data_IF_317271959186
#
_entry.id   IF_317271959186
#
_cell.length_a   1.000
_cell.length_b   1.000
_cell.length_c   1.000
_cell.angle_alpha   90.00
_cell.angle_beta   90.00
_cell.angle_gamma   90.00
#
_symmetry.space_group_name_H-M   'P 1'
#
loop_
_entity.id
_entity.type
_entity.pdbx_description
1 polymer ?
#
# COMPACT_ATOMS: atom_id res chain seq x y z
N UNK A 1 13.40 24.51 -13.96
CA UNK A 1 12.69 22.89 -13.69
C UNK A 1 13.84 21.96 -13.63
N UNK A 2 13.89 21.18 -11.91
CA UNK A 2 14.35 20.53 -11.39
C UNK A 2 13.82 18.89 -11.66
N UNK A 3 14.43 18.68 -13.14
CA UNK A 3 14.01 16.98 -13.07
C UNK A 3 15.26 15.69 -11.79
N UNK A 4 14.24 15.79 -10.94
CA UNK A 4 15.09 15.37 -9.44
C UNK A 4 15.43 13.77 -10.24
N UNK A 5 16.73 13.33 -9.93
CA UNK A 5 17.15 12.01 -10.86
C UNK A 5 16.64 11.03 -10.70
N UNK A 6 15.99 9.99 -11.49
CA UNK A 6 15.35 8.60 -11.36
C UNK A 6 16.83 7.61 -11.38
N UNK A 7 17.85 8.03 -10.95
CA UNK A 7 19.33 7.21 -11.11
C UNK A 7 19.58 6.82 -9.56
N UNK A 8 18.68 7.05 -8.28
CA UNK A 8 19.39 6.59 -7.34
C UNK A 8 18.15 5.32 -6.80
N UNK A 9 16.77 4.87 -6.96
CA UNK A 9 16.16 3.75 -6.33
C UNK A 9 16.84 2.36 -7.08
N UNK A 10 16.94 2.39 -8.24
CA UNK A 10 17.04 1.45 -9.09
C UNK A 10 18.60 0.49 -8.71
N UNK A 11 19.84 1.38 -8.42
CA UNK A 11 21.34 1.06 -8.28
C UNK A 11 21.06 0.97 -6.53
N UNK A 12 20.38 1.55 -5.91
CA UNK A 12 20.13 0.94 -4.49
C UNK A 12 19.54 0.28 -3.84
N UNK A 13 18.33 -0.26 -5.33
CA UNK A 13 17.83 -1.80 -5.26
C UNK A 13 18.80 -2.93 -5.35
N UNK A 14 19.25 -2.91 -6.36
CA UNK A 14 20.52 -3.34 -6.46
C UNK A 14 21.85 -3.87 -5.70
N UNK A 15 22.29 -2.77 -5.00
CA UNK A 15 23.34 -2.59 -3.97
C UNK A 15 22.72 -3.30 -2.86
N UNK A 16 21.46 -3.58 -2.19
CA UNK A 16 21.21 -3.93 -0.97
C UNK A 16 20.46 -5.20 -1.41
N UNK A 17 20.10 -5.73 -2.78
CA UNK A 17 20.57 -6.89 -2.88
C UNK A 17 21.34 -7.76 -3.19
N UNK A 18 22.48 -7.10 -3.27
CA UNK A 18 24.14 -7.45 -3.07
C UNK A 18 24.23 -7.69 -2.05
N UNK A 19 24.48 -7.38 -1.18
CA UNK A 19 24.83 -7.33 0.45
C UNK A 19 23.79 -8.33 1.17
N UNK A 20 22.50 -8.01 0.53
CA UNK A 20 21.62 -9.44 0.97
C UNK A 20 21.76 -10.91 0.27
N UNK A 21 23.32 -10.91 -0.46
CA UNK A 21 23.28 -12.04 -0.92
C UNK A 21 22.17 -12.75 -1.91
N UNK A 22 21.17 -12.03 -2.57
CA UNK A 22 20.08 -12.42 -3.47
C UNK A 22 20.32 -12.24 -4.79
N UNK A 23 20.07 -13.26 -5.30
CA UNK A 23 19.95 -13.40 -6.95
C UNK A 23 18.68 -12.27 -7.61
N UNK A 24 18.70 -12.29 -8.77
CA UNK A 24 17.44 -11.38 -8.96
C UNK A 24 16.07 -11.70 -9.14
N UNK A 25 16.53 -13.20 -9.08
CA UNK A 25 15.00 -14.29 -8.90
C UNK A 25 14.79 -14.40 -7.32
N UNK A 26 15.19 -14.65 -6.30
CA UNK A 26 15.47 -14.65 -5.06
C UNK A 26 14.72 -13.75 -4.54
N UNK A 27 15.17 -12.60 -4.96
CA UNK A 27 14.45 -11.34 -4.45
C UNK A 27 13.13 -10.68 -5.23
N UNK A 28 13.34 -11.21 -6.54
CA UNK A 28 11.79 -11.46 -7.07
C UNK A 28 10.41 -12.28 -6.26
N UNK A 29 10.75 -13.23 -6.14
CA UNK A 29 10.15 -14.77 -6.08
C UNK A 29 10.02 -14.04 -4.15
N UNK A 30 10.67 -13.75 -3.44
CA UNK A 30 10.76 -13.47 -2.14
C UNK A 30 9.49 -11.92 -2.08
N UNK A 31 10.05 -11.45 -3.20
CA UNK A 31 8.98 -10.03 -3.04
C UNK A 31 7.44 -9.98 -3.75
N UNK A 32 7.11 -11.52 -4.27
CA UNK A 32 6.18 -11.35 -4.80
C UNK A 32 5.96 -10.79 -5.87
N UNK A 33 7.08 -10.34 -6.51
CA UNK A 33 6.62 -9.35 -8.22
C UNK A 33 7.82 -10.58 -9.28
N UNK A 34 7.66 -10.48 -10.52
CA UNK A 34 8.40 -11.07 -11.45
C UNK A 34 9.01 -10.23 -11.42
N UNK A 35 9.81 -11.48 -12.20
CA UNK A 35 11.80 -11.28 -12.30
C UNK A 35 12.01 -10.15 -13.17
N UNK A 36 11.40 -10.09 -14.64
CA UNK A 36 11.22 -9.31 -15.47
C UNK A 36 10.83 -7.48 -15.13
N UNK A 37 10.03 -7.82 -13.86
CA UNK A 37 9.20 -6.59 -13.33
C UNK A 37 10.67 -5.70 -12.80
N UNK A 38 11.00 -6.84 -11.40
CA UNK A 38 12.31 -5.97 -11.09
C UNK A 38 13.78 -5.50 -11.47
N UNK A 39 13.70 -6.75 -12.89
CA UNK A 39 14.77 -5.90 -13.43
C UNK A 39 14.99 -4.91 -14.01
N UNK A 40 13.39 -4.26 -14.22
CA UNK A 40 13.07 -2.68 -15.02
C UNK A 40 13.11 -1.82 -13.58
N UNK A 41 12.55 -2.13 -12.73
CA UNK A 41 13.34 -1.94 -11.86
C UNK A 41 14.74 -1.19 -11.14
N UNK A 42 15.20 -1.88 -11.17
CA UNK A 42 16.74 -2.02 -10.87
C UNK A 42 17.91 -1.25 -12.11
N UNK A 43 17.38 -1.05 -13.09
CA UNK A 43 17.84 -0.53 -14.02
C UNK A 43 17.13 1.09 -14.56
N UNK A 44 15.96 1.40 -13.51
CA UNK A 44 15.54 2.48 -13.61
C UNK A 44 14.55 2.60 -14.74
N UNK A 45 13.75 1.75 -15.33
CA UNK A 45 12.97 1.65 -16.52
C UNK A 45 11.63 1.79 -16.10
N UNK A 46 11.43 1.39 -14.97
CA UNK A 46 10.21 1.29 -14.23
C UNK A 46 10.26 2.24 -13.14
N UNK A 47 8.85 2.76 -12.68
CA UNK A 47 8.45 3.28 -11.71
C UNK A 47 7.77 2.30 -10.72
N UNK A 48 8.05 1.99 -9.43
CA UNK A 48 7.51 0.87 -8.83
C UNK A 48 6.33 1.50 -8.16
N UNK A 49 5.30 0.73 -7.83
CA UNK A 49 4.35 1.58 -6.93
C UNK A 49 4.47 1.36 -5.64
N UNK A 50 3.98 1.95 -4.40
CA UNK A 50 4.05 2.24 -3.20
C UNK A 50 4.22 0.48 -2.22
N UNK A 51 2.93 -0.14 -2.80
CA UNK A 51 2.84 -1.42 -1.94
C UNK A 51 3.72 -2.49 -2.57
N UNK A 52 4.67 -2.28 -4.49
CA UNK A 52 5.82 -2.83 -4.95
C UNK A 52 6.88 -2.89 -3.82
N UNK A 53 6.86 -1.22 -3.30
CA UNK A 53 7.99 -1.09 -2.38
C UNK A 53 8.11 -1.57 -0.97
N UNK A 54 6.79 -1.76 -0.47
CA UNK A 54 6.62 -2.46 0.60
C UNK A 54 7.02 -3.90 0.30
N UNK A 55 6.47 -4.34 -0.38
CA UNK A 55 6.79 -5.60 -0.44
C UNK A 55 8.26 -5.89 -0.67
N UNK A 56 9.37 -5.06 -1.34
CA UNK A 56 10.61 -5.32 -1.53
C UNK A 56 11.25 -4.84 -0.49
N UNK A 57 11.01 -4.07 0.24
CA UNK A 57 11.58 -3.88 1.72
C UNK A 57 11.34 -4.69 2.49
N UNK A 58 10.68 -5.51 2.52
CA UNK A 58 10.08 -6.54 3.26
C UNK A 58 11.32 -7.39 3.04
N UNK A 59 11.05 -7.74 2.06
CA UNK A 59 11.93 -8.79 1.40
C UNK A 59 13.44 -8.52 1.78
N UNK A 60 14.18 -7.45 1.58
CA UNK A 60 15.40 -6.77 1.51
C UNK A 60 15.48 -6.80 3.08
N UNK A 61 14.67 -6.71 4.00
CA UNK A 61 14.64 -6.25 5.32
C UNK A 61 15.07 -4.99 5.98
N UNK A 62 14.53 -3.92 5.02
CA UNK A 62 14.90 -2.90 5.32
C UNK A 62 13.58 -2.10 5.53
N UNK A 63 13.54 -0.95 5.88
CA UNK A 63 12.69 0.32 5.87
C UNK A 63 12.09 1.08 4.79
N UNK A 64 11.00 0.38 4.54
CA UNK A 64 10.26 0.64 3.47
C UNK A 64 10.11 2.26 2.90
N UNK A 65 10.24 3.24 3.74
CA UNK A 65 10.55 4.83 4.12
C UNK A 65 11.53 5.09 3.13
N UNK A 66 13.19 4.73 3.39
CA UNK A 66 13.85 4.63 2.49
C UNK A 66 13.85 4.37 1.33
N UNK A 67 12.96 3.35 0.70
CA UNK A 67 12.86 3.07 -0.16
C UNK A 67 11.61 4.49 -0.97
N UNK A 68 10.93 4.71 -0.52
CA UNK A 68 10.13 5.78 -0.75
C UNK A 68 10.57 6.59 -1.15
N UNK A 69 11.08 7.74 0.00
CA UNK A 69 12.21 8.99 -0.07
C UNK A 69 13.10 8.76 -2.00
N UNK A 70 14.09 7.42 -1.87
CA UNK A 70 14.66 6.97 -3.15
C UNK A 70 13.63 6.84 -4.13
N UNK A 71 12.70 6.31 -4.52
CA UNK A 71 11.38 6.47 -5.31
C UNK A 71 10.97 8.09 -5.86
N UNK A 72 11.29 9.14 -4.61
CA UNK A 72 10.67 10.47 -4.75
C UNK A 72 8.68 9.90 -4.45
N UNK A 73 8.68 9.11 -3.88
CA UNK A 73 7.08 9.23 -3.32
C UNK A 73 7.47 9.92 -2.07
N UNK A 74 7.96 9.72 -1.25
CA UNK A 74 8.22 10.47 0.05
C UNK A 74 9.33 11.52 -0.20
N UNK A 75 8.62 12.95 -0.46
CA UNK A 75 9.42 13.82 -0.45
C UNK A 75 10.04 14.71 0.86
N UNK A 76 11.62 14.61 0.69
CA UNK A 76 12.30 14.80 1.45
C UNK A 76 11.42 16.12 2.69
N UNK A 77 10.72 17.28 2.29
CA UNK A 77 9.92 17.78 2.81
C UNK A 77 8.83 16.95 4.38
N UNK A 78 8.11 15.90 3.53
CA UNK A 78 7.57 15.13 4.48
C UNK A 78 8.26 13.96 5.19
N UNK A 79 9.74 13.97 5.58
CA UNK A 79 11.15 13.53 6.23
C UNK A 79 10.83 14.38 7.42
N UNK A 80 11.11 15.60 6.61
CA UNK A 80 11.43 17.09 7.78
C UNK A 80 10.13 17.38 8.48
N UNK A 81 9.13 16.68 8.03
CA UNK A 81 7.78 16.97 8.87
C UNK A 81 7.60 15.76 10.22
N UNK A 82 7.90 15.10 9.86
CA UNK A 82 7.34 13.72 10.54
C UNK A 82 8.70 13.73 11.88
N UNK A 83 10.01 14.33 12.00
CA UNK A 83 10.69 14.86 12.37
C UNK A 83 10.69 15.45 13.21
N UNK A 84 10.75 16.93 12.53
CA UNK A 84 10.35 17.83 13.71
C UNK A 84 9.01 17.46 14.57
N UNK A 85 8.01 16.85 14.03
CA UNK A 85 6.70 16.70 15.04
C UNK A 85 7.00 15.88 16.31
N UNK A 86 7.89 14.76 15.68
CA UNK A 86 8.55 13.51 16.58
C UNK A 86 9.67 14.25 17.31
N UNK A 87 10.21 15.45 17.35
CA UNK A 87 10.98 16.20 18.55
C UNK A 87 10.32 16.73 19.53
N UNK A 88 9.52 17.63 18.99
CA UNK A 88 8.25 18.46 19.67
C UNK A 88 8.07 17.06 21.13
N UNK A 89 7.45 15.92 20.43
CA UNK A 89 6.86 14.75 21.23
C UNK A 89 7.68 14.56 22.31
N UNK A 90 9.22 14.38 21.85
CA UNK A 90 9.93 13.31 22.87
C UNK A 90 10.42 14.64 24.13
N UNK A 91 10.31 16.09 23.79
CA UNK A 91 11.00 16.77 25.07
C UNK A 91 9.86 16.54 26.11
N UNK A 92 11.02 15.90 27.27
CA UNK A 92 10.39 15.57 28.55
C UNK A 92 10.22 16.87 29.24
N UNK A 93 10.69 18.05 28.80
CA UNK A 93 10.37 19.32 29.30
C UNK A 93 8.75 20.17 29.01
N UNK A 94 8.20 19.43 28.00
CA UNK A 94 6.93 20.50 27.38
C UNK A 94 5.90 18.84 28.44
N UNK A 95 4.95 20.01 28.44
CA UNK A 95 3.74 18.70 29.08
C UNK A 95 2.92 19.22 27.99
N UNK A 96 2.13 17.93 28.00
CA UNK A 96 0.93 17.42 26.74
C UNK A 96 0.30 18.44 26.30
N UNK A 97 -0.06 19.67 26.89
CA UNK A 97 -0.97 20.56 26.83
C UNK A 97 -0.04 21.47 26.33
N UNK A 98 1.50 21.90 26.28
CA UNK A 98 1.79 22.93 25.68
C UNK A 98 2.70 22.04 24.04
N UNK A 99 2.66 20.48 24.14
CA UNK A 99 2.91 19.49 22.57
C UNK A 99 2.14 20.02 21.75
N UNK A 100 0.70 19.59 22.33
CA UNK A 100 -0.42 19.61 21.75
C UNK A 100 -0.82 21.35 20.72
N UNK A 101 -0.65 22.27 21.69
CA UNK A 101 -0.28 23.72 21.07
C UNK A 101 0.64 24.41 20.09
N UNK A 102 1.50 23.52 20.35
CA UNK A 102 2.75 23.67 19.63
C UNK A 102 2.45 22.88 18.32
N UNK A 103 2.11 21.55 18.27
CA UNK A 103 1.66 21.27 17.22
C UNK A 103 0.46 21.64 15.95
N UNK A 104 -0.28 22.25 16.93
CA UNK A 104 -1.05 23.18 16.48
C UNK A 104 -0.67 24.51 15.60
N UNK A 105 0.18 25.20 16.21
CA UNK A 105 0.87 26.55 15.92
C UNK A 105 1.45 26.05 14.32
N UNK A 106 2.50 24.97 15.26
CA UNK A 106 3.10 24.66 13.79
C UNK A 106 2.42 23.74 12.17
N UNK A 107 1.52 23.59 12.80
CA UNK A 107 0.22 22.97 11.25
C UNK A 107 -0.11 24.20 11.02
N UNK A 108 -0.54 25.38 11.94
CA UNK A 108 -1.38 26.04 10.86
C UNK A 108 -0.34 26.95 10.15
N UNK A 109 1.10 27.44 10.67
CA UNK A 109 1.75 27.72 9.59
C UNK A 109 2.39 27.00 8.27
N UNK A 110 2.65 25.60 9.07
CA UNK A 110 2.46 24.77 7.21
C UNK A 110 1.55 25.38 6.48
N UNK A 111 0.19 25.44 6.82
CA UNK A 111 -1.19 25.36 6.24
C UNK A 111 -0.90 26.90 5.61
N UNK A 112 -0.77 27.82 5.87
CA UNK A 112 -0.39 28.91 5.87
C UNK A 112 0.79 29.40 4.72
N UNK A 113 1.40 28.88 4.65
CA UNK A 113 2.80 28.99 3.59
C UNK A 113 2.65 27.72 2.60
N UNK A 114 0.97 27.12 2.32
CA UNK A 114 0.85 26.21 1.44
C UNK A 114 1.09 24.98 1.34
N UNK A 115 1.62 24.35 2.51
CA UNK A 115 2.08 22.99 2.92
C UNK A 115 0.53 22.06 3.37
N UNK A 116 0.18 21.48 2.47
CA UNK A 116 -1.34 20.57 2.82
C UNK A 116 -0.68 19.57 3.67
N UNK A 117 -1.30 18.60 4.48
CA UNK A 117 -1.20 18.18 5.34
C UNK A 117 -1.28 16.73 3.97
N UNK A 118 -0.58 15.62 3.80
CA UNK A 118 -0.57 14.92 2.94
C UNK A 118 -1.79 14.04 3.28
N UNK A 119 -3.07 13.49 2.54
CA UNK A 119 -4.34 12.38 2.86
C UNK A 119 -3.93 11.47 3.92
N UNK A 120 -4.04 12.24 5.07
CA UNK A 120 -4.21 11.61 6.36
C UNK A 120 -5.16 10.37 5.94
N UNK A 121 -4.68 9.08 6.22
CA UNK A 121 -5.80 7.22 5.69
C UNK A 121 -7.22 7.71 6.56
N UNK A 122 -7.96 8.23 5.86
CA UNK A 122 -10.01 8.14 6.10
C UNK A 122 -9.88 6.72 6.83
N UNK A 123 -9.93 6.60 7.97
CA UNK A 123 -10.09 5.55 8.93
C UNK A 123 -11.70 6.37 9.37
N UNK A 124 -12.58 6.49 8.83
CA UNK A 124 -14.23 6.93 9.28
C UNK A 124 -14.75 5.97 9.97
N UNK A 125 -14.64 6.44 11.33
CA UNK A 125 -15.75 6.51 12.10
C UNK A 125 -17.09 6.77 11.92
N UNK A 126 -17.48 6.08 11.32
CA UNK A 126 -19.06 6.68 10.93
C UNK A 126 -19.77 6.80 12.82
N UNK A 127 -19.79 7.64 13.28
CA UNK A 127 -20.86 7.49 14.01
C UNK A 127 -22.13 7.78 13.67
N UNK A 128 -23.12 6.90 13.82
CA UNK A 128 -24.29 6.60 13.26
C UNK A 128 -25.19 6.68 14.93
N UNK A 129 -25.39 7.97 15.56
CA UNK A 129 -26.58 7.92 16.35
C UNK A 129 -28.15 8.07 16.02
N UNK A 130 -28.78 7.00 16.21
CA UNK A 130 -30.23 6.97 16.61
C UNK A 130 -31.42 7.63 16.07
N UNK A 131 -32.37 7.10 15.48
CA UNK A 131 -33.88 7.94 15.44
C UNK A 131 -34.71 7.07 14.77
N UNK A 132 -35.51 6.36 15.78
CA UNK A 132 -37.14 5.52 15.77
C UNK A 132 -37.90 6.29 14.83
N UNK A 133 -38.94 4.97 14.13
CA UNK A 133 -40.69 5.10 14.23
C UNK A 133 -40.83 3.68 14.01
N UNK A 134 -41.42 2.98 14.20
CA UNK A 134 -42.06 2.02 14.06
C UNK A 134 -43.40 2.09 13.67
N UNK A 135 -44.07 0.68 13.10
CA UNK A 135 -45.77 0.25 12.53
C UNK A 135 -45.82 0.10 10.94
N UNK A 136 -46.37 -0.82 10.60
CA UNK A 136 -46.83 -2.06 11.16
C UNK A 136 -46.82 -2.79 10.17
N UNK A 137 -47.18 -4.33 10.37
CA UNK A 137 -48.36 -5.56 9.98
C UNK A 137 -48.86 -4.70 7.95
N UNK A 138 -49.36 -5.92 7.33
CA UNK A 138 -50.10 -6.30 6.26
C UNK A 138 -50.04 -6.93 5.14
N UNK A 139 -50.41 -8.51 5.26
CA UNK A 139 -50.55 -9.00 4.09
C UNK A 139 -51.44 -8.82 2.92
N UNK A 140 -50.63 -9.32 1.85
CA UNK A 140 -51.67 -10.37 1.17
C UNK A 140 -51.38 -9.95 -0.50
N UNK A 141 -51.36 -11.27 -1.61
CA UNK A 141 -51.41 -11.02 -2.49
C UNK A 141 -50.27 -12.30 -3.60
N UNK A 142 -50.53 -13.55 -3.79
CA UNK A 142 -49.98 -14.22 -4.62
C UNK A 142 -51.29 -13.86 -6.06
N UNK A 143 -51.44 -14.40 -6.91
CA UNK A 143 -50.46 -15.83 -7.27
C UNK A 143 -50.34 -15.48 -9.28
N UNK A 144 -49.50 -16.37 -9.90
CA UNK A 144 -48.99 -16.61 -10.93
C UNK A 144 -48.33 -16.38 -11.82
N UNK A 145 -48.05 -17.13 -12.86
CA UNK A 145 -48.06 -18.71 -13.28
C UNK A 145 -46.53 -18.76 -14.34
N UNK A 146 -46.55 -19.90 -14.53
CA UNK A 146 -45.96 -20.48 -16.13
C UNK A 146 -44.47 -20.13 -16.07
N UNK A 147 -43.73 -21.39 -15.97
CA UNK A 147 -43.37 -21.99 -17.30
C UNK A 147 -41.79 -21.98 -17.61
N UNK A 148 -41.47 -23.38 -18.10
CA UNK A 148 -40.18 -24.26 -17.98
C UNK A 148 -39.16 -24.03 -19.46
N UNK A 149 -37.87 -24.28 -19.05
CA UNK A 149 -37.17 -24.35 -19.97
C UNK A 149 -35.41 -25.03 -19.98
N UNK A 150 -35.03 -26.39 -19.44
CA UNK A 150 -34.58 -27.35 -20.00
C UNK A 150 -33.22 -27.12 -19.75
N UNK A 151 -32.47 -27.75 -19.07
CA UNK A 151 -31.03 -29.07 -19.55
C UNK A 151 -30.09 -28.30 -20.31
N UNK A 152 -28.91 -28.55 -19.78
CA UNK A 152 -27.87 -28.54 -20.52
C UNK A 152 -26.69 -29.48 -19.53
N UNK A 153 -26.40 -30.49 -19.94
CA UNK A 153 -24.75 -31.48 -19.24
C UNK A 153 -23.59 -30.94 -19.86
N UNK A 154 -22.65 -31.45 -18.77
CA UNK A 154 -21.24 -31.32 -19.34
C UNK A 154 -20.63 -32.30 -18.52
N UNK A 155 -20.17 -33.40 -19.44
CA UNK A 155 -19.43 -34.61 -19.31
C UNK A 155 -18.06 -34.07 -18.31
N UNK A 156 -17.60 -34.86 -17.57
CA UNK A 156 -16.32 -34.59 -17.85
C UNK A 156 -15.73 -36.07 -16.42
N UNK A 157 -15.86 -37.28 -16.99
CA UNK A 157 -14.87 -38.19 -16.99
C UNK A 157 -13.57 -38.63 -18.26
N UNK A 158 -12.48 -38.42 -17.67
CA UNK A 158 -11.04 -39.08 -18.36
C UNK A 158 -10.16 -38.85 -17.12
N UNK A 159 -10.47 -40.70 -17.06
CA UNK A 159 -9.09 -41.45 -15.93
C UNK A 159 -7.75 -41.56 -16.78
N UNK A 160 -6.83 -41.27 -15.74
CA UNK A 160 -5.43 -42.09 -15.68
C UNK A 160 -4.39 -41.53 -16.93
N UNK A 161 -3.66 -41.10 -16.42
CA UNK A 161 -2.37 -41.60 -15.52
C UNK A 161 -0.97 -42.43 -16.11
N UNK A 162 -0.10 -42.96 -16.30
CA UNK A 162 1.00 -42.38 -16.08
C UNK A 162 2.02 -43.26 -17.15
N UNK A 163 3.73 -42.80 -18.00
CA UNK A 163 4.40 -43.92 -17.68
C UNK A 163 5.40 -42.98 -18.56
N UNK A 164 6.66 -42.76 -17.13
CA UNK A 164 8.10 -43.05 -18.10
C UNK A 164 8.88 -43.96 -18.60
N UNK A 165 9.84 -44.08 -19.03
CA UNK A 165 11.47 -43.24 -18.48
C UNK A 165 11.86 -43.38 -19.89
N UNK A 166 13.14 -41.90 -20.12
CA UNK A 166 14.57 -41.89 -19.50
C UNK A 166 15.28 -43.02 -20.71
N UNK A 167 16.15 -42.28 -21.13
CA UNK A 167 17.59 -42.81 -22.01
C UNK A 167 18.46 -41.82 -22.20
#
# INVERSE_FOLDING_TARGET
MASLNVGNLGEYLREQRRNAQLSLRQLADAAGVSNPYLSQIERGLRKPSAEVLQQVAKALRISAETLYVRAGILDEREREELETRAVILADPSINERQKNVLLQIYDSFRKENGFEPGPESGAEAGSATGGESGSGAGADGRPGADGPRTAGGSDADTASKPSKPSH
#
